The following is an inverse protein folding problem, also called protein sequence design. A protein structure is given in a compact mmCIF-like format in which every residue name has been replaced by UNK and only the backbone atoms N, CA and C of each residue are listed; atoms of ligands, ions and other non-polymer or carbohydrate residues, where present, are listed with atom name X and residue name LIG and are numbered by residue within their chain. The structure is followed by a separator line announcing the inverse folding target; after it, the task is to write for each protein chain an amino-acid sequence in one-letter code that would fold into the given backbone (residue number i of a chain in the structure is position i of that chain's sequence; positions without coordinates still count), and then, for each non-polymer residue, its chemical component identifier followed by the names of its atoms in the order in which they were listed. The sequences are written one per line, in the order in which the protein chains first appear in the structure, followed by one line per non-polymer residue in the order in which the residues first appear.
data_IF_950050840123
#
_entry.id   IF_950050840123
#
_cell.length_a   1.000
_cell.length_b   1.000
_cell.length_c   1.000
_cell.angle_alpha   90.00
_cell.angle_beta   90.00
_cell.angle_gamma   90.00
#
_symmetry.space_group_name_H-M   'P 1'
#
loop_
_entity.id
_entity.type
_entity.pdbx_description
1 polymer ?
#
# COMPACT_ATOMS: atom_id res chain seq x y z
N UNK A 1 10.61 14.63 -1.33
CA UNK A 1 9.33 13.92 -1.10
C UNK A 1 9.64 13.48 0.23
N UNK A 2 8.17 13.53 0.39
CA UNK A 2 7.95 12.68 1.99
C UNK A 2 6.46 11.93 1.67
N UNK A 3 5.90 11.35 0.96
CA UNK A 3 4.48 10.39 0.47
C UNK A 3 4.61 10.25 -0.69
N UNK A 4 4.33 8.37 -0.92
CA UNK A 4 3.92 8.38 -2.44
C UNK A 4 3.04 9.03 -3.11
N UNK A 5 1.90 9.67 -2.95
CA UNK A 5 1.18 10.34 -3.27
C UNK A 5 2.26 11.57 -4.37
N UNK A 6 3.31 12.21 -3.60
CA UNK A 6 3.76 13.38 -4.29
C UNK A 6 4.58 12.94 -6.08
N UNK A 7 5.06 11.13 -5.41
CA UNK A 7 5.82 10.43 -6.30
C UNK A 7 4.86 10.20 -7.48
N UNK A 8 3.59 9.91 -6.94
CA UNK A 8 2.82 10.10 -8.10
C UNK A 8 2.32 11.08 -9.06
N UNK A 9 1.79 12.07 -8.14
CA UNK A 9 1.81 13.04 -8.96
C UNK A 9 2.69 13.49 -9.85
N UNK A 10 4.26 13.63 -9.17
CA UNK A 10 5.42 13.90 -10.00
C UNK A 10 5.43 12.97 -11.92
N UNK A 11 5.21 11.76 -11.70
CA UNK A 11 4.94 11.24 -12.22
C UNK A 11 4.09 11.35 -12.85
N UNK A 12 2.99 11.29 -12.94
CA UNK A 12 1.64 12.15 -13.43
C UNK A 12 1.97 13.17 -14.17
N UNK A 13 2.41 14.14 -13.98
CA UNK A 13 3.02 15.10 -14.52
C UNK A 13 3.55 14.98 -16.06
N UNK A 14 4.91 13.93 -15.35
CA UNK A 14 5.91 13.84 -16.52
C UNK A 14 5.16 12.82 -17.31
N UNK A 15 4.75 12.28 -17.08
CA UNK A 15 4.33 11.11 -18.33
C UNK A 15 2.98 12.52 -19.13
N UNK A 16 2.24 12.77 -18.62
CA UNK A 16 0.67 13.90 -19.71
C UNK A 16 1.47 15.06 -20.43
N UNK A 17 2.96 16.03 -19.53
CA UNK A 17 3.44 16.33 -20.71
C UNK A 17 4.18 15.97 -21.85
N UNK A 18 4.19 14.80 -21.84
CA UNK A 18 5.09 13.82 -22.86
C UNK A 18 6.27 14.10 -23.21
N UNK A 19 7.10 13.45 -23.82
CA UNK A 19 8.38 13.90 -24.71
C UNK A 19 9.57 13.18 -24.30
N UNK A 20 9.08 11.87 -24.07
CA UNK A 20 10.68 10.73 -24.25
C UNK A 20 11.52 11.28 -25.68
N UNK A 21 12.02 9.71 -25.46
CA UNK A 21 12.60 9.69 -26.83
C UNK A 21 12.15 9.84 -27.87
N UNK A 22 12.31 9.91 -28.94
CA UNK A 22 11.82 9.75 -30.27
C UNK A 22 12.03 8.26 -30.96
N UNK A 23 13.19 7.84 -30.46
CA UNK A 23 13.62 6.31 -30.73
C UNK A 23 12.81 5.50 -30.47
N UNK A 24 11.54 5.40 -31.00
CA UNK A 24 10.34 4.55 -30.45
C UNK A 24 9.47 4.16 -29.25
N UNK A 25 10.53 4.98 -28.27
CA UNK A 25 9.79 5.37 -26.81
C UNK A 25 8.89 5.81 -26.38
N UNK A 26 8.89 7.14 -26.88
CA UNK A 26 7.33 7.87 -26.82
C UNK A 26 6.36 7.20 -27.34
N UNK A 27 6.49 6.45 -28.70
CA UNK A 27 5.79 5.74 -29.18
C UNK A 27 5.10 4.75 -28.15
N UNK A 28 5.78 3.98 -27.68
CA UNK A 28 5.58 2.94 -27.08
C UNK A 28 4.63 3.17 -26.07
N UNK A 29 5.24 4.28 -24.76
CA UNK A 29 4.71 4.59 -24.18
C UNK A 29 2.75 5.08 -24.18
N UNK A 30 2.31 5.30 -25.40
CA UNK A 30 1.07 6.00 -25.89
C UNK A 30 0.43 4.90 -26.37
N UNK A 31 1.28 3.50 -26.96
CA UNK A 31 0.48 2.40 -26.87
C UNK A 31 0.51 1.75 -26.02
N UNK A 32 1.33 1.61 -25.28
CA UNK A 32 0.83 0.81 -24.01
C UNK A 32 0.28 1.89 -22.57
N UNK A 33 -0.28 2.90 -23.17
CA UNK A 33 -1.43 3.55 -22.46
C UNK A 33 -1.10 4.46 -21.15
N UNK A 34 0.51 4.54 -20.91
CA UNK A 34 0.99 4.83 -19.83
C UNK A 34 0.59 6.34 -19.58
N UNK A 35 0.18 7.29 -20.43
CA UNK A 35 -0.59 8.51 -19.69
C UNK A 35 -2.01 8.55 -18.98
N UNK A 36 -2.76 7.18 -19.67
CA UNK A 36 -4.16 7.22 -18.92
C UNK A 36 -3.81 6.37 -17.58
N UNK A 37 -2.58 5.85 -17.66
CA UNK A 37 -2.66 5.12 -16.50
C UNK A 37 -2.67 5.71 -15.26
N UNK A 38 -2.06 6.64 -15.26
CA UNK A 38 -1.85 7.82 -14.11
C UNK A 38 -3.04 9.20 -14.17
N UNK A 39 -4.04 8.21 -13.44
CA UNK A 39 -5.43 8.88 -13.56
C UNK A 39 -5.32 10.26 -12.49
N UNK A 40 -6.77 10.90 -11.95
CA UNK A 40 -6.69 12.06 -11.00
C UNK A 40 -7.11 11.04 -9.75
N UNK A 41 -7.34 9.53 -9.76
CA UNK A 41 -7.81 9.47 -8.40
C UNK A 41 -6.77 7.90 -8.41
N UNK A 42 -5.76 7.75 -8.88
CA UNK A 42 -5.17 6.72 -9.34
C UNK A 42 -5.02 5.69 -10.15
N UNK A 43 -4.07 4.29 -9.86
CA UNK A 43 -3.71 4.09 -11.45
C UNK A 43 -5.00 3.16 -12.15
N UNK A 44 -5.41 3.96 -13.07
CA UNK A 44 -6.39 3.29 -14.00
C UNK A 44 -6.44 1.37 -14.91
N UNK A 45 -7.11 1.15 -14.36
CA UNK A 45 -7.37 -0.74 -14.65
C UNK A 45 -7.21 -0.99 -16.29
N UNK A 46 -7.83 -0.13 -16.90
CA UNK A 46 -7.96 0.03 -18.88
C UNK A 46 -6.65 0.35 -18.83
N UNK A 47 -5.73 0.60 -17.88
CA UNK A 47 -4.13 0.42 -19.25
C UNK A 47 -3.22 -0.31 -17.83
N UNK A 48 -3.53 -1.24 -17.37
CA UNK A 48 -3.12 -2.45 -16.42
C UNK A 48 -1.71 -3.02 -17.07
N UNK A 49 -1.88 -3.12 -18.50
CA UNK A 49 -0.82 -3.78 -19.37
C UNK A 49 0.36 -3.34 -19.81
N UNK A 50 0.36 -1.72 -19.10
CA UNK A 50 1.28 -0.70 -19.69
C UNK A 50 2.58 -0.63 -18.81
N UNK A 51 2.79 -1.29 -17.36
CA UNK A 51 3.56 -1.35 -16.62
C UNK A 51 4.26 -2.45 -17.57
N UNK A 52 4.02 -3.83 -17.93
CA UNK A 52 4.63 -4.99 -18.06
C UNK A 52 4.82 -4.76 -20.13
N UNK A 53 4.19 -3.82 -20.97
CA UNK A 53 4.79 -3.66 -21.74
C UNK A 53 6.48 -2.62 -21.78
N UNK A 54 6.21 -2.35 -20.94
CA UNK A 54 7.33 -1.41 -20.46
C UNK A 54 8.69 -2.25 -20.18
N UNK A 55 8.17 -3.12 -19.04
CA UNK A 55 9.54 -3.92 -18.68
C UNK A 55 9.91 -4.79 -19.83
N UNK A 56 9.12 -5.30 -20.62
CA UNK A 56 9.22 -5.96 -21.59
C UNK A 56 10.09 -5.38 -23.28
N UNK A 57 9.93 -3.66 -23.17
CA UNK A 57 10.76 -3.29 -24.19
C UNK A 57 11.91 -2.79 -23.46
N UNK A 58 11.87 -2.43 -22.07
CA UNK A 58 13.63 -2.34 -21.37
C UNK A 58 14.03 -3.85 -21.64
N UNK A 59 13.15 -4.65 -21.27
CA UNK A 59 14.00 -6.08 -21.17
C UNK A 59 15.32 -6.59 -22.80
N UNK A 60 14.10 -6.34 -23.57
CA UNK A 60 14.70 -6.83 -24.98
C UNK A 60 15.46 -5.88 -25.84
N UNK A 61 15.43 -4.49 -25.63
CA UNK A 61 16.31 -3.31 -25.45
C UNK A 61 17.99 -3.32 -24.79
N UNK A 62 17.70 -4.46 -23.93
CA UNK A 62 18.99 -4.67 -22.72
C UNK A 62 19.49 -6.04 -23.26
N UNK A 63 18.67 -7.01 -23.90
CA UNK A 63 19.16 -8.15 -24.34
C UNK A 63 19.47 -8.35 -26.07
N UNK A 64 19.44 -6.88 -26.62
CA UNK A 64 19.44 -6.88 -28.19
C UNK A 64 21.27 -6.52 -28.42
N UNK A 65 22.02 -7.13 -29.68
CA UNK A 65 23.28 -7.31 -30.19
C UNK A 65 24.07 -6.04 -29.85
N UNK A 66 23.34 -4.89 -29.94
CA UNK A 66 23.71 -3.29 -29.44
C UNK A 66 24.27 -3.19 -28.01
N UNK A 67 23.26 -3.68 -27.08
CA UNK A 67 23.64 -3.85 -26.06
C UNK A 67 24.64 -5.09 -25.03
N UNK A 68 24.40 -6.26 -26.07
CA UNK A 68 25.50 -7.12 -25.71
C UNK A 68 26.84 -6.36 -25.56
N UNK A 69 27.31 -5.81 -27.26
CA UNK A 69 28.00 -5.41 -28.25
C UNK A 69 29.08 -4.31 -27.21
N UNK A 70 28.14 -3.24 -27.06
CA UNK A 70 28.60 -2.07 -26.46
C UNK A 70 28.70 -1.84 -24.79
N UNK A 71 28.06 -2.62 -23.91
CA UNK A 71 27.79 -2.37 -22.55
C UNK A 71 28.02 -3.78 -21.58
N UNK A 72 28.34 -5.04 -22.83
CA UNK A 72 28.55 -6.33 -21.72
C UNK A 72 27.52 -6.94 -21.22
N UNK A 73 26.62 -6.27 -21.25
CA UNK A 73 25.24 -7.09 -20.62
C UNK A 73 24.29 -6.69 -19.52
N UNK A 74 23.12 -7.12 -19.22
CA UNK A 74 22.21 -6.26 -18.31
C UNK A 74 22.30 -5.35 -17.96
N UNK A 75 22.49 -4.10 -18.92
CA UNK A 75 22.82 -2.77 -18.78
C UNK A 75 20.97 -2.02 -18.60
N UNK A 76 19.93 -2.11 -17.95
CA UNK A 76 18.92 -1.52 -18.00
C UNK A 76 18.93 -0.17 -17.75
N UNK A 77 19.79 0.55 -16.98
CA UNK A 77 19.95 1.67 -16.70
C UNK A 77 20.58 3.05 -17.51
N UNK A 78 21.07 2.20 -18.64
CA UNK A 78 21.66 2.99 -20.41
C UNK A 78 20.35 3.18 -20.63
N UNK A 79 19.97 1.59 -20.86
CA UNK A 79 18.38 2.12 -21.94
C UNK A 79 17.40 2.82 -21.16
N UNK A 80 16.98 2.91 -19.91
CA UNK A 80 15.90 3.69 -19.24
C UNK A 80 16.20 5.29 -19.62
N UNK A 81 17.86 5.41 -19.10
CA UNK A 81 18.37 6.75 -19.57
C UNK A 81 18.45 7.19 -21.09
N UNK A 82 18.58 6.73 -21.63
CA UNK A 82 18.51 6.78 -23.11
C UNK A 82 16.77 7.09 -23.72
N UNK A 83 16.19 5.99 -22.99
CA UNK A 83 14.96 6.54 -23.12
C UNK A 83 14.29 7.81 -22.78
N UNK A 84 14.64 7.77 -21.51
CA UNK A 84 14.43 9.35 -21.20
C UNK A 84 14.87 10.50 -22.22
N UNK A 85 15.92 10.77 -22.64
CA UNK A 85 16.68 11.64 -23.64
C UNK A 85 15.75 12.40 -24.70
N UNK A 86 15.41 13.70 -24.21
CA UNK A 86 14.73 14.31 -24.88
C UNK A 86 14.71 16.31 -24.53
N UNK A 87 15.68 16.96 -25.48
CA UNK A 87 16.11 18.36 -25.18
C UNK A 87 15.10 19.21 -25.21
N UNK A 88 13.34 18.63 -26.09
CA UNK A 88 12.52 19.89 -26.11
C UNK A 88 11.41 19.27 -25.10
N UNK A 89 11.84 18.41 -24.22
CA UNK A 89 11.24 18.13 -23.07
C UNK A 89 11.09 18.99 -21.95
N UNK A 90 9.53 19.32 -21.14
CA UNK A 90 9.68 20.34 -20.26
C UNK A 90 10.30 20.04 -18.67
N UNK A 91 9.94 18.59 -18.26
CA UNK A 91 10.63 17.51 -17.58
C UNK A 91 12.31 17.57 -17.52
N UNK A 92 12.76 17.06 -16.16
CA UNK A 92 14.45 16.88 -16.41
C UNK A 92 14.50 15.66 -16.99
N UNK A 93 15.59 15.43 -17.30
CA UNK A 93 15.33 14.11 -18.07
C UNK A 93 15.59 12.74 -16.92
N UNK A 94 16.31 13.56 -15.30
CA UNK A 94 16.16 12.73 -14.64
C UNK A 94 15.03 12.41 -13.77
N UNK A 95 13.62 13.38 -14.44
CA UNK A 95 12.75 13.10 -13.87
C UNK A 95 11.60 12.29 -14.81
N UNK A 96 12.16 12.10 -16.14
CA UNK A 96 11.72 11.29 -17.35
C UNK A 96 12.39 9.84 -16.80
N UNK A 97 13.49 9.94 -16.65
CA UNK A 97 14.30 8.38 -16.40
C UNK A 97 13.74 7.90 -14.59
N UNK A 98 13.40 8.49 -13.89
CA UNK A 98 12.90 8.36 -12.80
C UNK A 98 11.37 7.93 -13.02
N UNK A 99 10.93 8.38 -14.20
CA UNK A 99 9.40 8.21 -14.40
C UNK A 99 9.33 6.48 -15.04
N UNK A 100 10.10 6.23 -15.98
CA UNK A 100 9.95 4.83 -16.25
C UNK A 100 10.42 3.71 -15.74
N UNK A 101 11.27 4.43 -14.74
CA UNK A 101 11.96 3.55 -13.17
C UNK A 101 10.90 2.73 -12.36
N UNK A 102 10.06 4.04 -12.24
CA UNK A 102 8.91 3.58 -11.33
C UNK A 102 7.95 2.93 -12.21
N UNK A 103 7.45 2.96 -13.51
CA UNK A 103 6.68 2.33 -14.05
C UNK A 103 7.30 0.76 -14.71
N UNK A 104 8.48 0.76 -14.37
CA UNK A 104 9.22 -0.58 -14.22
C UNK A 104 9.17 -1.36 -12.79
N UNK A 105 8.61 -0.92 -12.27
CA UNK A 105 8.30 -1.27 -10.69
C UNK A 105 7.06 -1.32 -10.31
N UNK A 106 6.07 -0.65 -11.08
CA UNK A 106 4.72 -0.99 -10.70
C UNK A 106 4.21 -1.79 -10.99
N UNK A 107 2.86 -2.77 -10.37
CA UNK A 107 2.40 -4.37 -10.41
C UNK A 107 1.02 -4.07 -10.00
N UNK A 108 0.33 -4.48 -11.14
CA UNK A 108 -0.74 -4.73 -11.10
C UNK A 108 -0.97 -6.29 -10.63
N UNK A 109 -1.07 -6.56 -9.48
CA UNK A 109 -0.74 -7.63 -8.69
C UNK A 109 -2.11 -9.03 -8.68
N UNK A 110 -3.34 -8.12 -8.53
CA UNK A 110 -4.45 -8.90 -8.28
C UNK A 110 -6.14 -8.00 -8.83
N UNK A 111 -7.16 -8.57 -9.36
CA UNK A 111 -8.45 -7.81 -9.85
C UNK A 111 -9.16 -9.23 -9.23
N UNK A 112 -9.74 -8.54 -8.25
CA UNK A 112 -10.95 -9.59 -7.50
C UNK A 112 -12.15 -8.97 -7.65
N UNK A 113 -13.52 -9.05 -8.66
CA UNK A 113 -14.80 -8.41 -8.66
C UNK A 113 -14.21 -6.80 -8.49
N UNK A 114 -15.01 -5.79 -7.88
CA UNK A 114 -14.91 -4.26 -7.88
C UNK A 114 -13.12 -4.31 -7.19
N UNK A 115 -12.67 -5.39 -6.32
CA UNK A 115 -11.06 -4.94 -6.00
C UNK A 115 -9.94 -4.82 -7.12
N UNK A 116 -9.10 -4.16 -6.99
CA UNK A 116 -7.52 -4.06 -7.81
C UNK A 116 -6.75 -3.41 -6.78
N UNK A 117 -5.53 -4.09 -7.09
CA UNK A 117 -4.54 -3.90 -5.77
C UNK A 117 -3.25 -3.74 -7.06
N UNK A 118 -2.67 -2.92 -6.51
CA UNK A 118 -1.41 -2.51 -7.37
C UNK A 118 -0.66 -1.93 -6.21
N UNK A 119 0.50 -2.40 -6.96
CA UNK A 119 2.04 -2.83 -5.96
C UNK A 119 2.88 -1.50 -6.35
N UNK A 120 3.71 -0.91 -6.27
CA UNK A 120 4.81 -0.25 -6.57
C UNK A 120 5.86 -0.92 -5.23
N UNK A 121 6.90 -1.12 -6.45
CA UNK A 121 8.20 -2.29 -5.50
C UNK A 121 9.20 -1.75 -5.73
N UNK A 122 9.94 -0.86 -5.33
CA UNK A 122 11.09 -0.19 -5.79
C UNK A 122 12.54 -0.66 -5.50
N UNK A 123 13.33 -0.71 -6.45
CA UNK A 123 14.57 -1.11 -5.97
C UNK A 123 14.97 -1.16 -4.79
N UNK A 124 15.55 -2.46 -3.89
CA UNK A 124 16.11 -2.50 -2.33
C UNK A 124 17.12 -2.07 -2.11
N UNK A 125 17.71 -1.32 -2.75
CA UNK A 125 18.80 -0.77 -2.52
C UNK A 125 18.62 1.10 -2.19
N UNK A 126 17.70 1.40 -2.75
CA UNK A 126 16.80 2.80 -2.24
C UNK A 126 17.14 3.05 -1.26
N UNK A 127 17.25 4.13 -0.83
CA UNK A 127 17.11 4.83 0.73
C UNK A 127 16.15 6.24 0.61
N UNK A 128 15.86 6.16 -0.65
CA UNK A 128 14.63 7.83 -0.97
C UNK A 128 13.72 7.27 -2.02
N UNK A 129 12.71 8.16 -2.14
CA UNK A 129 12.00 8.04 -2.95
C UNK A 129 12.78 8.07 -4.61
N UNK A 130 12.32 7.38 -5.84
CA UNK A 130 12.83 7.20 -6.80
C UNK A 130 13.39 9.00 -7.55
N UNK A 131 12.63 9.63 -7.03
CA UNK A 131 13.20 11.17 -8.06
C UNK A 131 14.15 11.93 -6.74
N UNK A 132 14.34 11.21 -5.53
CA UNK A 132 15.70 11.77 -4.82
C UNK A 132 16.12 10.92 -5.00
N UNK A 133 16.64 9.84 -5.74
CA UNK A 133 17.12 8.16 -5.50
C UNK A 133 18.43 8.82 -6.46
N UNK A 134 17.64 9.43 -7.56
CA UNK A 134 18.80 10.09 -9.04
C UNK A 134 19.25 11.23 -8.36
N UNK A 135 20.67 11.15 -8.42
CA UNK A 135 21.28 12.48 -8.08
C UNK A 135 22.72 12.37 -8.65
N UNK A 136 23.60 13.09 -9.13
CA UNK A 136 24.93 13.33 -9.48
C UNK A 136 25.09 13.29 -10.85
N UNK A 137 26.27 12.95 -11.57
CA UNK A 137 26.81 12.81 -12.67
C UNK A 137 25.56 11.49 -13.18
N UNK A 138 26.07 11.58 -14.47
CA UNK A 138 25.15 10.68 -15.53
C UNK A 138 25.64 9.38 -15.28
N UNK A 139 26.81 9.08 -14.95
CA UNK A 139 27.28 7.58 -14.32
C UNK A 139 26.86 7.21 -13.19
N UNK A 140 26.74 7.98 -12.14
CA UNK A 140 25.55 7.80 -10.80
C UNK A 140 24.75 7.05 -10.87
N UNK A 141 23.95 8.47 -11.81
CA UNK A 141 22.10 8.32 -12.41
C UNK A 141 22.23 6.76 -13.54
N UNK A 142 22.60 6.61 -13.90
CA UNK A 142 22.72 4.89 -14.61
C UNK A 142 23.00 4.18 -14.04
N UNK A 143 23.98 3.83 -12.58
CA UNK A 143 24.06 2.92 -11.99
C UNK A 143 22.82 3.08 -11.10
N UNK A 144 22.58 3.72 -10.50
CA UNK A 144 20.96 3.78 -9.78
C UNK A 144 19.91 3.23 -10.39
N UNK A 145 19.65 3.67 -12.00
CA UNK A 145 18.73 2.64 -12.60
C UNK A 145 19.01 1.32 -13.02
N UNK A 146 20.23 0.96 -12.90
CA UNK A 146 20.70 -0.40 -13.21
C UNK A 146 20.05 -1.41 -11.95
N UNK A 147 19.99 -0.67 -10.64
CA UNK A 147 19.47 -1.57 -9.41
C UNK A 147 17.87 -1.97 -9.74
N UNK A 148 17.75 -2.97 -9.77
CA UNK A 148 16.54 -4.18 -10.05
C UNK A 148 15.73 -5.07 -9.39
N UNK A 149 16.52 -5.24 -8.31
CA UNK A 149 16.08 -6.14 -7.39
C UNK A 149 15.19 -5.33 -6.70
N UNK A 150 14.19 -6.33 -6.54
CA UNK A 150 12.90 -5.89 -6.04
C UNK A 150 12.93 -5.77 -4.66
N UNK A 151 12.32 -4.34 -3.87
CA UNK A 151 11.99 -4.86 -2.50
C UNK A 151 11.16 -5.76 -1.72
N UNK A 152 10.29 -6.07 -2.74
CA UNK A 152 9.11 -7.30 -2.25
C UNK A 152 9.43 -8.38 -3.50
N UNK A 153 9.59 -9.55 -3.03
CA UNK A 153 9.36 -10.67 -3.58
C UNK A 153 7.95 -11.01 -3.70
N UNK A 154 7.48 -11.57 -5.29
CA UNK A 154 6.44 -12.21 -5.95
C UNK A 154 5.71 -12.74 -4.83
N UNK A 155 6.22 -13.34 -4.03
CA UNK A 155 5.44 -14.17 -2.72
C UNK A 155 4.87 -12.91 -1.60
N UNK A 156 5.21 -12.05 -1.23
CA UNK A 156 5.32 -11.01 -0.34
C UNK A 156 4.03 -10.06 -1.29
N UNK A 157 4.16 -9.71 -2.58
CA UNK A 157 2.56 -8.87 -3.55
C UNK A 157 1.83 -10.02 -3.49
N UNK A 158 1.55 -11.17 -3.44
CA UNK A 158 0.66 -11.91 -3.36
C UNK A 158 -0.06 -12.11 -1.84
N UNK A 159 0.79 -12.09 -0.82
CA UNK A 159 0.63 -11.96 0.43
C UNK A 159 -0.69 -10.37 0.57
N UNK A 160 0.30 -9.76 0.02
CA UNK A 160 -0.21 -8.44 0.23
C UNK A 160 -2.22 -8.08 -0.51
N UNK A 161 -1.92 -9.02 -1.46
CA UNK A 161 -3.32 -9.15 -1.90
C UNK A 161 -4.33 -10.23 -1.24
N UNK A 162 -3.64 -11.07 -0.28
CA UNK A 162 -4.47 -12.31 -0.40
C UNK A 162 -4.99 -11.95 1.79
N UNK A 163 -4.16 -10.85 1.95
CA UNK A 163 -4.28 -10.24 3.38
C UNK A 163 -5.50 -8.99 3.22
N UNK A 164 -5.61 -8.31 1.77
CA UNK A 164 -6.62 -7.81 1.45
C UNK A 164 -8.15 -7.56 1.18
N UNK A 165 -8.13 -9.51 0.66
CA UNK A 165 -9.46 -9.92 0.29
C UNK A 165 -9.96 -10.59 1.94
N UNK A 166 -8.91 -10.44 2.67
CA UNK A 166 -9.34 -10.82 4.27
C UNK A 166 -10.14 -9.68 5.01
N UNK A 167 -8.99 -8.79 4.62
CA UNK A 167 -9.37 -7.71 5.49
C UNK A 167 -10.60 -7.24 4.88
N UNK A 168 -11.55 -7.27 3.69
CA UNK A 168 -12.59 -6.82 3.17
C UNK A 168 -13.85 -7.80 3.32
N UNK A 169 -13.65 -9.18 3.54
CA UNK A 169 -14.44 -9.94 4.36
C UNK A 169 -14.51 -9.96 5.69
N UNK A 170 -13.37 -9.55 6.43
CA UNK A 170 -13.70 -8.92 7.64
C UNK A 170 -14.44 -7.95 8.12
N UNK A 171 -14.01 -7.02 7.02
CA UNK A 171 -14.48 -5.67 7.38
C UNK A 171 -16.06 -5.78 6.68
N UNK A 172 -16.42 -6.63 6.05
CA UNK A 172 -17.72 -6.60 5.58
C UNK A 172 -18.85 -7.75 6.41
N UNK A 173 -18.16 -8.66 6.81
CA UNK A 173 -18.81 -9.20 8.13
C UNK A 173 -19.03 -8.54 9.66
N UNK A 174 -17.66 -7.85 9.77
CA UNK A 174 -18.56 -6.81 11.02
C UNK A 174 -19.63 -5.23 10.59
N UNK A 175 -19.70 -5.21 8.80
CA UNK A 175 -20.52 -4.75 8.87
C UNK A 175 -22.30 -5.33 8.85
N UNK A 176 -22.27 -6.37 8.89
CA UNK A 176 -23.38 -6.92 8.84
C UNK A 176 -24.07 -7.73 10.39
N UNK A 177 -22.86 -7.83 10.87
CA UNK A 177 -23.05 -8.32 12.34
C UNK A 177 -23.38 -7.18 13.32
N UNK A 178 -22.68 -5.46 12.98
CA UNK A 178 -23.21 -4.40 13.64
C UNK A 178 -24.54 -4.17 12.96
N UNK A 179 -24.53 -4.11 12.01
CA UNK A 179 -26.63 -4.04 11.80
C UNK A 179 -27.58 -4.70 12.68
N UNK A 180 -27.07 -6.78 12.88
CA UNK A 180 -27.90 -7.35 13.68
C UNK A 180 -28.18 -6.84 15.33
N UNK A 181 -27.04 -6.04 15.74
CA UNK A 181 -27.17 -5.45 17.23
C UNK A 181 -28.08 -6.78 18.28
N UNK A 182 -27.55 -7.79 18.14
CA UNK A 182 -27.30 -8.81 18.92
C UNK A 182 -26.17 -9.09 20.00
N UNK A 183 -26.85 -9.68 21.24
CA UNK A 183 -26.66 -9.41 22.34
C UNK A 183 -24.97 -10.31 22.27
N UNK A 184 -24.62 -10.97 21.37
CA UNK A 184 -23.40 -11.74 21.12
C UNK A 184 -22.08 -10.53 20.69
N UNK A 185 -22.86 -9.46 19.91
CA UNK A 185 -22.03 -8.23 18.88
C UNK A 185 -22.31 -6.87 20.31
N UNK A 186 -23.00 -6.91 21.29
CA UNK A 186 -23.23 -6.27 22.15
C UNK A 186 -22.11 -6.16 23.38
N UNK A 187 -22.09 -7.80 23.36
CA UNK A 187 -20.56 -8.15 25.03
C UNK A 187 -19.63 -8.25 23.81
N UNK A 188 -19.33 -8.25 22.56
CA UNK A 188 -17.97 -8.46 22.13
C UNK A 188 -17.99 -6.12 21.98
N UNK A 189 -18.77 -5.36 21.56
CA UNK A 189 -18.80 -4.21 21.82
C UNK A 189 -17.84 -3.72 23.61
N UNK A 190 -19.16 -4.64 23.93
CA UNK A 190 -18.47 -3.68 25.49
C UNK A 190 -17.06 -4.49 25.86
N UNK A 191 -17.02 -5.41 25.20
CA UNK A 191 -15.31 -6.22 25.41
C UNK A 191 -13.98 -5.15 25.41
N UNK A 192 -14.30 -5.04 23.82
CA UNK A 192 -13.22 -4.12 23.11
C UNK A 192 -13.18 -2.43 23.61
N UNK A 193 -14.60 -2.15 23.64
CA UNK A 193 -14.42 -0.27 24.27
C UNK A 193 -15.24 0.27 25.72
N UNK A 194 -15.84 -0.47 26.18
CA UNK A 194 -16.22 0.12 27.25
C UNK A 194 -15.62 -0.34 28.34
N UNK A 195 -15.78 0.90 29.49
CA UNK A 195 -14.98 0.64 31.45
C UNK A 195 -16.13 0.31 31.77
N UNK A 196 -15.68 0.36 33.18
CA UNK A 196 -16.66 -0.09 33.94
C UNK A 196 -17.39 1.45 34.52
N UNK A 197 -16.85 2.43 33.92
CA UNK A 197 -17.80 4.00 33.57
C UNK A 197 -19.05 3.62 32.73
N UNK A 198 -18.85 2.90 31.52
CA UNK A 198 -19.51 3.35 30.65
C UNK A 198 -20.95 2.17 30.69
N UNK A 199 -22.25 2.75 30.02
CA UNK A 199 -23.26 2.73 30.01
C UNK A 199 -24.37 1.89 29.08
N UNK A 200 -25.42 2.02 28.39
CA UNK A 200 -25.92 1.38 27.51
C UNK A 200 -26.03 3.16 26.59
N UNK A 201 -26.13 4.01 26.72
CA UNK A 201 -25.44 5.02 25.82
C UNK A 201 -24.39 5.00 25.37
N UNK A 202 -23.60 4.86 25.51
CA UNK A 202 -21.75 4.13 25.54
C UNK A 202 -21.56 3.35 24.31
N UNK A 203 -22.58 2.62 24.57
CA UNK A 203 -22.75 0.93 24.05
C UNK A 203 -23.40 1.36 22.30
N UNK A 204 -24.63 2.20 22.40
CA UNK A 204 -24.86 2.60 21.39
C UNK A 204 -24.25 3.66 20.65
N UNK A 205 -23.72 4.29 20.87
CA UNK A 205 -22.94 5.26 20.36
C UNK A 205 -21.63 4.92 19.66
N UNK A 206 -20.68 3.32 20.42
CA UNK A 206 -19.74 2.77 19.92
C UNK A 206 -20.37 2.02 18.61
N UNK A 207 -21.75 1.33 18.73
CA UNK A 207 -22.46 0.12 17.83
C UNK A 207 -22.30 1.12 16.70
N UNK A 208 -23.05 2.73 16.75
CA UNK A 208 -23.31 3.52 15.87
C UNK A 208 -21.74 4.14 14.85
N UNK A 209 -21.48 4.20 16.12
CA UNK A 209 -19.68 4.39 15.37
C UNK A 209 -18.83 3.49 14.65
N UNK A 210 -18.96 2.69 14.79
CA UNK A 210 -18.22 1.30 14.53
C UNK A 210 -18.80 0.60 13.02
N UNK A 211 -20.19 1.14 12.87
CA UNK A 211 -20.91 1.06 11.93
C UNK A 211 -20.95 1.73 10.61
N UNK A 212 -20.29 3.28 10.83
CA UNK A 212 -20.15 3.72 10.27
C UNK A 212 -18.73 4.03 9.51
N UNK A 213 -17.97 3.30 10.78
CA UNK A 213 -16.69 3.12 10.95
C UNK A 213 -15.93 2.45 9.17
N UNK A 214 -16.84 0.79 9.84
CA UNK A 214 -16.42 -0.26 8.94
C UNK A 214 -17.16 0.17 7.59
N UNK A 215 -18.23 0.73 7.35
CA UNK A 215 -19.06 1.00 6.06
C UNK A 215 -17.86 1.64 4.79
N UNK A 216 -16.94 2.52 5.69
CA UNK A 216 -15.56 3.11 4.89
C UNK A 216 -14.50 2.33 5.10
N UNK A 217 -14.27 1.73 5.91
CA UNK A 217 -13.23 -0.02 5.80
C UNK A 217 -13.18 -0.33 4.80
N UNK A 218 -14.63 -1.26 4.84
CA UNK A 218 -14.94 -2.10 3.88
C UNK A 218 -15.10 -1.66 2.20
N UNK A 219 -15.31 -0.47 2.25
CA UNK A 219 -15.40 0.14 0.82
C UNK A 219 -13.95 0.66 0.12
N UNK A 220 -12.92 1.23 1.46
CA UNK A 220 -11.60 1.11 1.47
C UNK A 220 -10.98 -0.21 0.96
N UNK A 221 -11.02 -0.87 1.61
CA UNK A 221 -10.60 -2.44 1.09
C UNK A 221 -11.08 -2.96 0.02
N UNK A 222 -12.21 -2.68 -0.69
CA UNK A 222 -12.71 -3.06 -1.87
C UNK A 222 -12.48 -1.93 -3.10
N UNK A 223 -11.12 -1.24 -2.90
CA UNK A 223 -11.34 0.34 -3.72
C UNK A 223 -10.40 -0.66 -5.43
N UNK A 224 -10.94 0.01 -6.19
CA UNK A 224 -10.00 -0.34 -7.57
C UNK A 224 -8.88 0.22 -8.27
N UNK A 225 -8.69 1.23 -6.80
CA UNK A 225 -7.31 1.89 -7.22
C UNK A 225 -6.34 2.13 -5.70
N UNK A 226 -6.16 0.69 -4.99
CA UNK A 226 -5.59 0.78 -4.01
C UNK A 226 -4.12 0.44 -4.41
N UNK A 227 -3.13 1.08 -3.68
CA UNK A 227 -1.72 0.77 -3.50
C UNK A 227 -1.46 0.44 -2.68
N UNK A 228 0.02 -0.41 -2.80
CA UNK A 228 1.00 -0.97 -1.90
C UNK A 228 2.03 -0.26 -1.93
N UNK A 229 2.97 0.20 -0.91
CA UNK A 229 4.63 0.29 -1.31
C UNK A 229 4.91 0.40 -0.13
N UNK A 230 6.41 0.33 0.11
CA UNK A 230 6.84 0.87 1.03
C UNK A 230 7.42 2.12 2.06
N UNK A 231 7.81 2.53 2.97
CA UNK A 231 8.21 3.82 3.09
C UNK A 231 9.73 4.04 3.10
N UNK A 232 10.15 4.77 2.58
CA UNK A 232 11.38 4.92 2.32
C UNK A 232 12.30 4.90 4.19
N UNK A 233 11.79 5.35 4.99
CA UNK A 233 12.61 6.21 6.21
C UNK A 233 12.57 4.55 6.98
N UNK A 234 11.42 3.77 6.88
CA UNK A 234 11.15 2.46 7.53
C UNK A 234 11.94 1.23 6.75
N UNK A 235 12.88 1.65 5.94
CA UNK A 235 13.36 0.23 4.97
C UNK A 235 14.66 -0.20 6.43
N UNK A 236 15.35 0.48 7.03
CA UNK A 236 16.30 0.13 8.13
C UNK A 236 15.10 -0.89 9.68
N UNK A 237 13.56 -0.71 9.38
CA UNK A 237 13.09 -1.39 10.61
C UNK A 237 12.56 -2.53 9.81
N UNK A 238 12.45 -2.49 8.28
CA UNK A 238 10.83 -3.47 7.89
C UNK A 238 11.24 -5.06 8.84
N UNK A 239 12.61 -5.24 9.37
CA UNK A 239 11.96 -6.40 9.87
C UNK A 239 11.22 -6.80 11.33
N UNK A 240 11.17 -5.97 11.77
CA UNK A 240 10.29 -5.51 13.04
C UNK A 240 8.82 -4.94 13.03
N UNK A 241 8.68 -4.03 11.28
CA UNK A 241 7.63 -3.29 11.18
C UNK A 241 6.46 -4.01 10.31
N UNK A 242 5.65 -3.76 10.61
CA UNK A 242 4.13 -4.82 9.64
C UNK A 242 3.93 -3.65 8.45
N UNK A 243 3.38 -2.36 8.79
CA UNK A 243 2.89 -1.24 7.79
C UNK A 243 3.03 0.19 9.11
N UNK A 244 2.15 0.70 8.00
CA UNK A 244 1.37 2.21 8.27
C UNK A 244 0.57 2.41 7.25
N UNK A 245 -0.11 3.67 7.48
CA UNK A 245 -1.05 4.93 6.98
C UNK A 245 -0.92 5.82 7.14
N UNK A 246 -1.08 7.12 6.18
CA UNK A 246 -1.18 8.16 6.53
C UNK A 246 -2.32 8.42 7.36
N UNK A 247 -2.66 9.12 8.51
CA UNK A 247 -3.92 9.32 8.97
C UNK A 247 -4.71 10.39 8.57
N UNK A 248 -6.24 10.06 7.66
CA UNK A 248 -6.87 10.75 7.25
C UNK A 248 -6.75 11.16 5.33
N UNK A 249 -5.57 9.79 4.93
CA UNK A 249 -5.32 9.64 3.77
C UNK A 249 -3.97 10.88 3.42
N UNK A 250 -3.47 10.44 1.99
CA UNK A 250 -2.68 11.15 1.33
C UNK A 250 -2.85 12.26 0.54
N UNK A 251 -4.23 12.58 0.37
CA UNK A 251 -5.00 13.56 -0.36
C UNK A 251 -4.58 13.27 -2.10
N UNK A 252 -4.26 12.21 -2.42
CA UNK A 252 -4.49 11.81 -3.90
C UNK A 252 -5.32 11.21 -4.12
N UNK A 253 -6.47 11.44 -3.30
CA UNK A 253 -7.64 10.35 -4.19
C UNK A 253 -8.08 9.09 -4.21
N UNK A 254 -6.62 8.13 -3.57
CA UNK A 254 -6.75 7.04 -3.65
C UNK A 254 -6.55 6.18 -2.39
N UNK A 255 -6.76 5.14 -2.05
CA UNK A 255 -5.92 4.75 -0.84
C UNK A 255 -4.76 3.86 -0.99
N UNK A 256 -3.57 4.39 0.43
CA UNK A 256 -2.51 3.53 -0.12
C UNK A 256 -2.07 3.06 1.32
N UNK A 257 -1.64 2.02 1.56
CA UNK A 257 -0.66 1.65 2.79
C UNK A 257 0.53 1.32 2.70
N UNK A 258 1.57 1.61 3.43
CA UNK A 258 2.80 1.27 3.58
C UNK A 258 2.79 -0.03 4.25
N UNK A 259 3.79 -1.21 3.35
CA UNK A 259 3.98 -2.52 4.23
C UNK A 259 5.09 -2.82 4.09
N UNK A 260 5.81 -3.16 5.18
CA UNK A 260 6.96 -3.60 5.69
C UNK A 260 7.23 -5.34 6.29
N UNK A 261 8.58 -5.61 6.13
CA UNK A 261 9.06 -7.04 5.90
C UNK A 261 8.39 -7.76 7.02
N UNK A 262 8.10 -6.84 8.40
CA UNK A 262 7.41 -8.66 9.43
C UNK A 262 6.05 -8.22 8.42
N UNK A 263 5.45 -8.16 7.90
CA UNK A 263 4.30 -8.20 7.13
C UNK A 263 4.52 -9.73 6.28
N UNK A 264 5.57 -9.78 5.26
CA UNK A 264 5.74 -10.84 4.75
C UNK A 264 5.57 -11.66 5.31
N UNK A 265 6.58 -12.05 6.36
CA UNK A 265 6.90 -12.81 7.52
C UNK A 265 5.73 -13.32 8.03
N UNK A 266 5.31 -12.77 8.67
CA UNK A 266 4.16 -12.60 9.53
C UNK A 266 2.74 -14.02 8.29
N UNK A 267 2.54 -13.73 7.00
CA UNK A 267 2.27 -14.04 6.23
C UNK A 267 2.26 -15.14 5.26
N UNK A 268 3.51 -15.34 5.56
CA UNK A 268 4.26 -16.92 5.24
C UNK A 268 4.09 -17.58 6.13
N UNK A 269 3.70 -17.72 7.56
CA UNK A 269 3.42 -18.46 8.33
C UNK A 269 2.07 -19.33 7.93
N UNK A 270 2.12 -20.48 8.33
CA UNK A 270 0.51 -20.56 8.24
C UNK A 270 -0.27 -20.35 9.44
N UNK A 271 -1.54 -20.14 8.97
CA UNK A 271 -2.54 -19.26 10.13
C UNK A 271 -2.23 -18.45 10.52
N UNK A 272 -1.34 -17.32 10.11
CA UNK A 272 -0.97 -16.12 10.48
C UNK A 272 -1.41 -15.15 9.76
N UNK A 273 -2.14 -15.59 8.53
CA UNK A 273 -2.34 -14.16 7.58
C UNK A 273 -3.38 -13.27 7.86
N UNK A 274 -4.68 -13.83 9.00
CA UNK A 274 -5.69 -13.20 9.85
C UNK A 274 -4.38 -11.92 10.53
N UNK A 275 -3.24 -12.06 10.66
CA UNK A 275 -2.54 -10.96 11.65
C UNK A 275 -2.32 -9.97 10.76
N UNK A 276 -1.89 -10.32 9.36
CA UNK A 276 -1.60 -9.30 8.56
C UNK A 276 -3.18 -8.32 7.74
N UNK A 277 -4.48 -9.09 7.81
CA UNK A 277 -5.52 -8.86 7.59
C UNK A 277 -5.81 -7.46 8.70
N UNK A 278 -5.67 -7.78 9.65
CA UNK A 278 -5.70 -6.54 11.00
C UNK A 278 -4.78 -5.98 10.66
N UNK A 279 -3.84 -5.93 10.34
CA UNK A 279 -2.84 -4.86 10.23
C UNK A 279 -3.43 -3.69 8.96
N UNK A 280 -3.50 -4.45 8.07
CA UNK A 280 -4.64 -3.37 7.02
C UNK A 280 -6.02 -2.81 7.31
N UNK A 281 -6.88 -3.41 8.39
CA UNK A 281 -7.78 -3.30 8.89
C UNK A 281 -7.52 -1.70 9.72
N UNK A 282 -6.27 -2.18 11.00
CA UNK A 282 -6.12 -0.97 11.50
C UNK A 282 -5.50 0.21 10.68
N UNK A 283 -4.69 -0.32 9.81
CA UNK A 283 -3.81 1.32 8.84
C UNK A 283 -5.59 2.14 8.26
N UNK A 284 -6.21 0.96 7.80
CA UNK A 284 -7.66 1.81 7.43
C UNK A 284 -8.38 2.70 8.06
N UNK A 285 -8.60 2.03 9.62
CA UNK A 285 -8.98 2.85 10.73
C UNK A 285 -8.53 4.54 10.73
N UNK A 286 -7.04 4.66 10.26
CA UNK A 286 -6.26 5.74 10.68
C UNK A 286 -6.35 6.16 8.99
N UNK A 287 -7.08 5.85 8.26
CA UNK A 287 -7.18 6.90 6.67
C UNK A 287 -8.21 7.27 6.62
N UNK A 288 -9.23 6.03 6.99
CA UNK A 288 -10.83 5.87 6.89
C UNK A 288 -11.63 7.21 7.85
N UNK A 289 -11.39 6.52 9.27
CA UNK A 289 -11.92 7.02 10.41
C UNK A 289 -10.83 8.14 11.28
N UNK A 290 -9.87 8.25 10.66
CA UNK A 290 -8.65 9.14 11.85
C UNK A 290 -8.45 8.45 13.20
N UNK A 291 -8.64 7.03 13.50
CA UNK A 291 -8.03 6.55 14.62
C UNK A 291 -6.77 6.97 15.25
N UNK A 292 -6.23 6.50 16.27
CA UNK A 292 -5.10 6.86 16.86
C UNK A 292 -4.49 5.65 17.35
N UNK A 293 -3.23 5.92 17.35
CA UNK A 293 -2.71 4.70 18.69
C UNK A 293 -2.44 4.66 19.77
N UNK A 294 -3.51 4.87 20.81
CA UNK A 294 -3.57 5.06 22.22
C UNK A 294 -2.91 3.72 22.71
N UNK A 295 -3.02 2.86 22.47
CA UNK A 295 -2.39 1.34 23.05
C UNK A 295 -2.33 0.30 21.92
N UNK A 296 -1.17 -0.46 22.46
CA UNK A 296 -1.31 -1.44 20.96
C UNK A 296 -1.37 -2.92 21.98
N UNK A 297 -1.85 -4.07 20.93
CA UNK A 297 -1.97 -4.84 21.30
C UNK A 297 -1.29 -5.92 22.48
N UNK A 298 -0.26 -5.81 22.44
CA UNK A 298 0.93 -6.55 23.41
C UNK A 298 1.24 -5.45 24.76
N UNK A 299 0.31 -4.34 24.72
CA UNK A 299 0.54 -3.63 26.25
C UNK A 299 -0.99 -3.91 26.50
N UNK A 300 -2.11 -4.94 25.72
CA UNK A 300 -3.49 -4.83 26.67
C UNK A 300 -4.40 -3.78 25.95
N UNK A 301 -5.08 -4.50 25.60
CA UNK A 301 -6.55 -3.56 25.05
C UNK A 301 -7.97 -3.65 25.72
N UNK A 302 -7.94 -3.93 26.62
CA UNK A 302 -9.19 -3.72 27.84
C UNK A 302 -9.38 -3.01 28.39
N UNK A 303 -10.52 -2.06 28.26
CA UNK A 303 -11.13 -1.14 28.51
C UNK A 303 -11.05 -0.44 29.78
N UNK A 304 -10.22 0.51 30.99
CA UNK A 304 -10.12 0.60 31.94
C UNK A 304 -9.56 1.99 32.20
N UNK A 305 -9.62 2.60 33.67
CA UNK A 305 -8.74 4.00 34.03
C UNK A 305 -8.31 4.28 33.14
N UNK A 306 -7.19 3.90 32.81
CA UNK A 306 -6.11 4.07 31.80
C UNK A 306 -6.22 4.24 30.19
N UNK A 307 -6.71 3.47 30.13
CA UNK A 307 -7.51 3.26 28.43
C UNK A 307 -9.18 3.25 28.68
N UNK A 308 -9.63 4.56 28.93
CA UNK A 308 -10.91 4.57 28.91
C UNK A 308 -11.87 4.23 27.66
N UNK A 309 -13.03 4.34 27.67
CA UNK A 309 -14.25 4.28 26.58
C UNK A 309 -13.64 5.39 25.07
N UNK A 310 -13.31 6.68 25.81
CA UNK A 310 -12.83 8.11 24.92
C UNK A 310 -11.33 7.79 24.66
N UNK A 311 -10.74 6.94 24.59
CA UNK A 311 -9.54 6.20 23.93
C UNK A 311 -9.60 4.93 23.37
N UNK A 312 -10.56 3.79 23.94
CA UNK A 312 -10.89 2.96 23.51
C UNK A 312 -11.35 2.80 22.05
N UNK A 313 -12.28 3.75 21.70
CA UNK A 313 -13.03 3.74 20.51
C UNK A 313 -12.60 4.29 19.56
N UNK A 314 -10.92 5.52 19.90
CA UNK A 314 -10.45 6.24 19.15
C UNK A 314 -9.07 5.28 18.46
N UNK A 315 -8.87 3.69 19.35
CA UNK A 315 -7.83 3.34 19.08
C UNK A 315 -7.89 2.41 17.93
N UNK A 316 -6.57 2.76 16.80
CA UNK A 316 -6.73 1.65 16.15
C UNK A 316 -6.41 -0.05 16.25
N UNK A 317 -5.98 0.10 16.85
CA UNK A 317 -5.46 -1.49 17.32
C UNK A 317 -6.60 -2.23 17.89
N UNK A 318 -7.82 -1.54 18.84
CA UNK A 318 -8.69 -2.33 19.39
C UNK A 318 -9.60 -2.40 18.25
N UNK A 319 -10.26 -1.37 17.07
CA UNK A 319 -11.03 -1.73 16.07
C UNK A 319 -10.78 -2.77 15.16
N UNK A 320 -9.37 -2.99 15.29
CA UNK A 320 -8.88 -4.08 14.45
C UNK A 320 -9.09 -5.32 15.51
N UNK A 321 -8.68 -5.27 16.23
CA UNK A 321 -9.08 -6.53 16.75
C UNK A 321 -10.22 -7.35 17.29
N UNK A 322 -11.26 -6.00 17.31
CA UNK A 322 -12.80 -6.15 17.70
C UNK A 322 -12.94 -6.86 16.11
N UNK A 323 -12.84 -6.24 15.31
CA UNK A 323 -13.25 -6.95 14.01
C UNK A 323 -12.55 -8.49 13.23
N UNK A 324 -11.75 -8.91 14.07
CA UNK A 324 -11.27 -10.07 13.99
C UNK A 324 -12.03 -11.06 14.52
N UNK A 325 -11.95 -10.59 15.88
CA UNK A 325 -12.73 -11.42 16.97
C UNK A 325 -14.06 -11.59 16.68
N UNK A 326 -14.70 -10.76 15.81
CA UNK A 326 -16.02 -10.63 15.42
C UNK A 326 -16.33 -11.58 14.43
N UNK A 327 -15.44 -11.57 13.48
CA UNK A 327 -15.33 -12.09 12.45
C UNK A 327 -14.93 -13.80 12.52
N UNK A 328 -14.52 -13.92 14.04
CA UNK A 328 -14.03 -15.34 14.44
C UNK A 328 -12.43 -16.01 14.50
N UNK A 329 -11.94 -15.31 13.93
CA UNK A 329 -10.58 -15.37 13.55
C UNK A 329 -9.63 -15.42 14.45
N UNK A 330 -10.11 -14.78 15.84
CA UNK A 330 -9.50 -14.43 17.19
C UNK A 330 -9.34 -15.93 17.42
N UNK A 331 -7.95 -16.33 18.31
CA UNK A 331 -7.95 -17.71 18.65
C UNK A 331 -8.42 -17.48 20.30
N UNK A 332 -8.92 -18.02 21.56
CA UNK A 332 -9.34 -17.87 22.76
C UNK A 332 -7.56 -16.77 23.32
N UNK A 333 -6.54 -17.83 23.12
CA UNK A 333 -5.50 -17.57 23.87
C UNK A 333 -5.01 -15.71 23.10
N UNK A 334 -4.78 -15.91 21.74
CA UNK A 334 -4.56 -14.38 21.52
C UNK A 334 -5.68 -13.38 22.19
N UNK A 335 -6.77 -13.83 22.43
CA UNK A 335 -8.24 -12.78 22.83
C UNK A 335 -7.42 -12.91 24.27
N UNK A 336 -7.35 -13.84 25.09
CA UNK A 336 -6.32 -13.50 26.61
C UNK A 336 -5.64 -12.22 26.71
N UNK A 337 -4.25 -12.60 25.45
CA UNK A 337 -3.56 -11.86 25.49
C UNK A 337 -3.74 -10.39 25.39
N UNK A 338 -4.59 -10.13 24.15
CA UNK A 338 -4.89 -9.01 23.92
C UNK A 338 -5.88 -8.39 24.93
N UNK A 339 -6.38 -8.74 26.07
CA UNK A 339 -7.35 -8.13 26.93
C UNK A 339 -6.39 -8.08 28.62
N UNK A 340 -5.52 -7.67 28.40
CA UNK A 340 -4.47 -7.27 29.94
C UNK A 340 -4.73 -6.49 30.65
#
# INVERSE_FOLDING_TARGET
MNKFTEVYTKCRSVVQAGKFSTDGWQKTLDDAGIKGLFSSTGFDEKHKAGPDKIRTKVSNETSGWFSQTFFGGDNKGEVIYKAAENDSASATHKDRAATLKMITHLYRQSKRGGQDVWVYSPPKEYTKWIFDELTGDESSIKAKLNKNEELFSDKEKKHMSDALLMALKVSETTKIELAKKSDKVKKLVKRWFLDDSSGDTELDEAIAKLTAGFNKVAATCGSTTLVFTDYPDWRAKRASYMGGAIPGGEGGGFPIIYIEGAFGSYAGNSGMLWTCARTIIHEFTHHDVRTKDHQYRHTGLKPKTTFPYSKAIENADSWACFAIDLAGYLSKADRIKFLV
#
